data_IF_645776108065
#
_entry.id   IF_645776108065
#
_cell.length_a   1.000
_cell.length_b   1.000
_cell.length_c   1.000
_cell.angle_alpha   90.00
_cell.angle_beta   90.00
_cell.angle_gamma   90.00
#
_symmetry.space_group_name_H-M   'P 1'
#
loop_
_entity.id
_entity.type
_entity.pdbx_description
1 polymer ?
#
# COMPACT_ATOMS: atom_id res chain seq x y z
N UNK A 1 -5.70 17.72 -17.36
CA UNK A 1 -6.61 17.09 -16.25
C UNK A 1 -5.95 17.58 -14.59
N UNK A 2 -7.12 18.10 -14.27
CA UNK A 2 -7.02 18.63 -12.66
C UNK A 2 -6.00 18.14 -12.08
N UNK A 3 -6.11 16.79 -12.14
CA UNK A 3 -4.98 15.94 -11.29
C UNK A 3 -3.27 16.65 -11.47
N UNK A 4 -3.16 16.61 -12.61
CA UNK A 4 -2.22 17.00 -13.17
C UNK A 4 -1.23 18.64 -13.21
N UNK A 5 -2.06 19.21 -13.05
CA UNK A 5 -1.93 20.56 -12.36
C UNK A 5 -1.88 20.84 -11.28
N UNK A 6 -2.81 20.29 -10.24
CA UNK A 6 -2.63 19.88 -8.57
C UNK A 6 -1.44 19.32 -8.00
N UNK A 7 -0.48 18.19 -8.35
CA UNK A 7 0.71 17.59 -9.00
C UNK A 7 1.55 18.63 -8.95
N UNK A 8 1.56 19.36 -10.40
CA UNK A 8 2.54 20.36 -10.60
C UNK A 8 2.78 21.50 -9.43
N UNK A 9 2.07 22.14 -8.65
CA UNK A 9 1.53 22.74 -7.59
C UNK A 9 2.38 22.04 -6.21
N UNK A 10 2.07 20.59 -6.18
CA UNK A 10 2.25 19.71 -4.66
C UNK A 10 2.25 18.57 -5.18
N UNK A 11 3.53 18.81 -5.29
CA UNK A 11 4.29 16.98 -6.38
C UNK A 11 4.20 16.10 -5.04
N UNK A 12 2.68 15.34 -5.29
CA UNK A 12 2.75 14.39 -3.93
C UNK A 12 2.65 13.13 -4.51
N UNK A 13 2.78 12.52 -5.61
CA UNK A 13 2.95 11.44 -6.37
C UNK A 13 4.32 10.82 -6.01
N UNK A 14 5.32 11.41 -6.06
CA UNK A 14 6.63 10.64 -5.85
C UNK A 14 6.69 9.87 -4.26
N UNK A 15 6.18 10.98 -3.19
CA UNK A 15 6.10 10.88 -1.74
C UNK A 15 5.09 9.72 -1.83
N UNK A 16 4.05 9.35 -2.75
CA UNK A 16 3.19 8.35 -2.44
C UNK A 16 4.02 7.45 -3.26
N UNK A 17 4.61 6.99 -4.12
CA UNK A 17 5.31 6.00 -4.30
C UNK A 17 5.81 5.38 -3.20
N UNK A 18 6.73 6.36 -3.12
CA UNK A 18 7.69 5.82 -1.78
C UNK A 18 7.18 5.29 -0.85
N UNK A 19 6.11 5.90 0.09
CA UNK A 19 5.40 5.54 0.76
C UNK A 19 5.04 3.82 0.71
N UNK A 20 4.11 3.93 -0.78
CA UNK A 20 3.91 2.29 -1.38
C UNK A 20 4.71 1.34 -1.58
N UNK A 21 5.68 1.40 -1.84
CA UNK A 21 7.05 0.86 -1.76
C UNK A 21 7.68 0.48 -0.03
N UNK A 22 7.81 1.39 0.76
CA UNK A 22 8.62 1.31 1.83
C UNK A 22 7.12 0.30 2.98
N UNK A 23 5.90 0.73 2.50
CA UNK A 23 4.91 -0.38 3.25
C UNK A 23 4.81 -1.32 2.88
N UNK A 24 4.89 -1.76 1.46
CA UNK A 24 5.28 -3.03 0.72
C UNK A 24 6.17 -3.90 1.40
N UNK A 25 7.36 -3.71 1.35
CA UNK A 25 8.41 -3.96 1.76
C UNK A 25 8.88 -4.46 3.56
N UNK A 26 8.09 -4.32 4.40
CA UNK A 26 8.17 -3.98 5.51
C UNK A 26 6.57 -5.00 6.01
N UNK A 27 6.45 -6.37 5.99
CA UNK A 27 5.65 -7.05 6.40
C UNK A 27 4.99 -6.83 8.02
N UNK A 28 5.55 -7.29 8.90
CA UNK A 28 5.54 -6.39 10.40
C UNK A 28 4.94 -5.34 10.37
N UNK A 29 5.56 -4.19 10.15
CA UNK A 29 5.15 -2.96 9.94
C UNK A 29 3.77 -2.99 9.72
N UNK A 30 3.43 -3.86 8.53
CA UNK A 30 2.13 -3.54 7.87
C UNK A 30 1.22 -4.06 9.10
N UNK A 31 1.52 -5.08 9.29
CA UNK A 31 0.62 -6.16 10.33
C UNK A 31 0.11 -4.95 11.23
N UNK A 32 0.90 -4.46 12.38
CA UNK A 32 0.73 -3.86 13.22
C UNK A 32 0.29 -2.45 12.96
N UNK A 33 0.25 -1.69 11.62
CA UNK A 33 -0.45 -1.08 11.19
C UNK A 33 -2.25 -1.18 11.28
N UNK A 34 -2.23 -2.59 10.70
CA UNK A 34 -4.05 -3.44 10.65
C UNK A 34 -4.45 -3.64 11.94
N UNK A 35 -3.42 -3.90 13.05
CA UNK A 35 -3.70 -3.76 14.03
C UNK A 35 -3.84 -2.90 14.88
N UNK A 36 -3.23 -1.41 14.82
CA UNK A 36 -3.47 -0.65 15.64
C UNK A 36 -4.48 0.74 15.02
N UNK A 37 -4.77 -0.24 13.74
CA UNK A 37 -5.53 0.87 13.25
C UNK A 37 -7.05 0.30 13.25
N UNK A 38 -7.00 -0.95 13.31
CA UNK A 38 -8.52 -1.92 13.54
C UNK A 38 -9.07 -2.15 12.56
N UNK A 39 -8.05 -2.09 11.35
CA UNK A 39 -8.40 -2.67 9.61
C UNK A 39 -9.09 -3.94 9.96
N UNK A 40 -10.46 -4.08 9.90
CA UNK A 40 -11.51 -4.83 9.61
C UNK A 40 -11.12 -5.66 8.13
N UNK A 41 -10.72 -5.45 7.15
CA UNK A 41 -10.44 -6.47 6.11
C UNK A 41 -8.89 -5.49 5.41
N UNK A 42 -7.60 -6.21 5.98
CA UNK A 42 -6.56 -6.36 5.48
C UNK A 42 -6.59 -6.25 4.00
N UNK A 43 -7.28 -7.50 3.80
CA UNK A 43 -7.11 -7.76 2.12
C UNK A 43 -7.54 -6.92 1.28
N UNK A 44 -8.68 -6.09 1.38
CA UNK A 44 -9.31 -4.73 0.80
C UNK A 44 -8.15 -3.68 0.61
N UNK A 45 -7.58 -3.24 1.76
CA UNK A 45 -6.19 -2.63 1.87
C UNK A 45 -5.05 -2.93 0.38
N UNK A 46 -4.70 -4.10 0.62
CA UNK A 46 -4.03 -4.52 0.02
C UNK A 46 -4.30 -4.57 -1.47
N UNK A 47 -5.46 -5.10 -1.73
CA UNK A 47 -5.58 -5.07 -3.01
C UNK A 47 -5.79 -3.61 -3.49
N UNK A 48 -6.41 -2.51 -2.92
CA UNK A 48 -6.11 -1.13 -3.03
C UNK A 48 -4.52 -0.43 -3.48
N UNK A 49 -3.81 -1.17 -2.74
CA UNK A 49 -1.99 -0.90 -2.72
C UNK A 49 -1.99 -1.15 -4.17
N UNK A 50 -2.14 -2.32 -4.86
CA UNK A 50 -1.70 -3.27 -5.01
C UNK A 50 -2.24 -3.12 -6.74
N UNK A 51 -3.53 -1.90 -6.74
CA UNK A 51 -4.00 -1.17 -7.93
C UNK A 51 -3.45 0.18 -8.22
N UNK A 52 -2.82 0.74 -7.11
CA UNK A 52 -1.97 1.88 -7.15
C UNK A 52 -0.51 1.66 -7.61
N UNK A 53 -0.06 0.39 -7.04
CA UNK A 53 1.79 0.39 -7.44
C UNK A 53 1.47 -0.18 -8.96
N UNK A 54 -0.02 -1.04 -9.59
CA UNK A 54 0.03 -1.48 -10.71
C UNK A 54 0.12 -0.15 -11.70
N UNK A 55 -0.86 0.78 -11.39
CA UNK A 55 -0.45 2.38 -11.62
C UNK A 55 0.50 3.01 -11.76
N UNK A 56 1.37 2.68 -10.87
CA UNK A 56 2.94 3.63 -11.06
C UNK A 56 3.75 2.62 -11.12
N UNK A 57 3.01 1.63 -11.44
CA UNK A 57 4.60 0.17 -12.60
C UNK A 57 5.37 -0.52 -11.14
N UNK A 58 4.87 -0.19 -9.95
CA UNK A 58 5.48 -0.83 -9.06
C UNK A 58 5.53 -2.21 -8.33
N UNK A 59 6.26 -2.81 -8.14
CA UNK A 59 6.27 -4.17 -7.21
C UNK A 59 4.84 -4.21 -6.70
N UNK A 60 4.18 -5.43 -6.56
CA UNK A 60 3.34 -5.86 -5.72
C UNK A 60 3.31 -6.38 -4.36
N UNK A 61 2.36 -6.10 -3.75
CA UNK A 61 2.25 -6.62 -2.56
C UNK A 61 3.00 -8.21 -2.56
N UNK A 62 3.68 -8.71 -2.13
CA UNK A 62 4.25 -10.17 -1.48
C UNK A 62 3.22 -10.87 -0.09
N UNK A 63 3.08 -12.02 -1.16
CA UNK A 63 1.72 -12.32 -0.39
C UNK A 63 2.15 -13.53 0.36
N UNK A 64 3.84 -13.85 -0.16
CA UNK A 64 3.87 -15.04 0.53
C UNK A 64 4.55 -14.71 2.10
N UNK A 65 4.76 -13.48 1.99
CA UNK A 65 5.47 -13.21 3.49
C UNK A 65 4.30 -12.43 3.95
N UNK A 66 3.16 -12.13 3.78
CA UNK A 66 1.72 -11.24 4.47
C UNK A 66 0.99 -12.66 5.07
N UNK A 67 1.53 -13.07 6.14
CA UNK A 67 1.09 -13.24 7.42
C UNK A 67 -0.03 -14.71 6.73
N UNK A 68 0.04 -16.18 7.37
CA UNK A 68 -0.54 -17.07 7.72
C UNK A 68 -1.92 -16.62 8.84
N UNK A 69 -2.58 -16.27 8.77
CA UNK A 69 -4.27 -15.61 8.86
C UNK A 69 -4.42 -17.58 8.79
N UNK A 70 -4.06 -17.64 10.38
CA UNK A 70 -4.85 -18.93 10.55
C UNK A 70 -6.59 -19.81 10.31
N UNK A 71 -6.27 -20.52 10.14
CA UNK A 71 -7.32 -21.43 9.35
C UNK A 71 -7.22 -22.51 10.35
N UNK A 72 -7.49 -22.76 11.52
CA UNK A 72 -7.84 -23.36 12.44
C UNK A 72 -8.90 -22.79 13.09
#
# INVERSE_FOLDING_TARGET
MAIAKAEAVYPCVEPLKRSILNFQAKPDYRSRCYELLQIESPHQVMEGLDRLATQFFLPLVDRQNAEIYSIS
#
